data_IF_929832612729
#
_entry.id   IF_929832612729
#
_cell.length_a   1.000
_cell.length_b   1.000
_cell.length_c   1.000
_cell.angle_alpha   90.00
_cell.angle_beta   90.00
_cell.angle_gamma   90.00
#
_symmetry.space_group_name_H-M   'P 1'
#
loop_
_entity.id
_entity.type
_entity.pdbx_description
1 polymer ?
#
# COMPACT_ATOMS: atom_id res chain seq x y z
N UNK A 1 -0.69 -18.46 1.39
CA UNK A 1 -0.40 -17.65 2.73
C UNK A 1 0.85 -16.76 1.53
N UNK A 2 1.76 -15.63 1.36
CA UNK A 2 2.13 -15.14 0.87
C UNK A 2 3.13 -15.11 1.92
N UNK A 3 4.64 -15.18 1.16
CA UNK A 3 5.97 -14.88 2.08
C UNK A 3 6.05 -13.79 2.23
N UNK A 4 5.96 -13.50 3.37
CA UNK A 4 6.28 -11.79 3.77
C UNK A 4 7.43 -11.26 4.30
N UNK A 5 7.93 -9.93 4.25
CA UNK A 5 9.40 -9.59 4.78
C UNK A 5 9.02 -8.17 5.25
N UNK A 6 9.53 -7.74 6.22
CA UNK A 6 9.28 -6.66 6.79
C UNK A 6 9.93 -4.99 5.93
N UNK A 7 9.77 -4.17 5.47
CA UNK A 7 10.21 -3.38 4.57
C UNK A 7 10.05 -1.56 5.54
N UNK A 8 9.21 -1.73 5.92
CA UNK A 8 9.43 0.10 6.46
C UNK A 8 8.44 -0.33 7.87
N UNK A 9 8.96 0.66 8.98
CA UNK A 9 9.04 0.91 10.13
C UNK A 9 8.42 2.11 10.80
N UNK A 10 7.56 2.03 11.35
CA UNK A 10 7.23 3.64 12.07
C UNK A 10 6.46 3.53 13.43
N UNK A 11 7.02 4.03 14.13
CA UNK A 11 5.92 3.93 15.75
C UNK A 11 6.07 2.76 16.02
N UNK A 12 7.24 1.69 16.08
CA UNK A 12 6.96 0.54 16.62
C UNK A 12 6.24 -0.46 15.76
N UNK A 13 6.04 -0.15 14.69
CA UNK A 13 4.84 -0.87 13.61
C UNK A 13 5.78 -1.21 12.43
N UNK A 14 5.57 -2.21 12.33
CA UNK A 14 6.16 -2.90 10.64
C UNK A 14 5.43 -3.01 9.93
N UNK A 15 5.19 -2.87 8.66
CA UNK A 15 4.73 -2.99 7.20
C UNK A 15 5.51 -4.01 6.64
N UNK A 16 4.83 -4.88 6.35
CA UNK A 16 5.65 -6.31 5.43
C UNK A 16 5.06 -6.15 3.96
N UNK A 17 5.97 -6.21 3.10
CA UNK A 17 5.93 -6.92 1.62
C UNK A 17 5.60 -8.59 1.08
N UNK A 18 5.28 -8.70 -0.24
CA UNK A 18 5.89 -9.87 -0.58
C UNK A 18 7.11 -9.74 -0.66
N UNK A 19 7.77 -11.25 -0.21
CA UNK A 19 9.24 -11.30 -1.35
C UNK A 19 9.31 -10.42 -2.28
N UNK A 20 8.29 -11.90 -3.33
CA UNK A 20 8.51 -11.41 -4.77
C UNK A 20 7.75 -9.75 -5.27
N UNK A 21 7.07 -8.94 -4.09
CA UNK A 21 6.66 -7.91 -4.21
C UNK A 21 7.57 -6.89 -4.45
N UNK A 22 7.10 -5.90 -5.30
CA UNK A 22 7.68 -4.45 -4.84
C UNK A 22 6.97 -3.52 -3.59
N UNK A 23 7.64 -2.23 -3.47
CA UNK A 23 7.46 -1.27 -2.80
C UNK A 23 7.64 -0.02 -3.01
N UNK A 24 6.83 1.15 -2.88
CA UNK A 24 7.31 2.68 -3.76
C UNK A 24 6.81 3.84 -2.45
N UNK A 25 7.35 4.48 -1.94
CA UNK A 25 7.01 5.74 -1.41
C UNK A 25 6.59 7.27 -1.87
N UNK A 26 7.34 6.81 -3.09
CA UNK A 26 7.20 8.56 -4.24
C UNK A 26 6.40 8.19 -5.61
N UNK A 27 6.01 7.41 -5.80
CA UNK A 27 4.93 6.94 -6.72
C UNK A 27 3.71 7.76 -7.10
N UNK A 28 3.37 8.67 -6.12
CA UNK A 28 2.14 9.26 -6.33
C UNK A 28 2.15 10.58 -6.14
N UNK A 29 1.35 11.71 -6.77
CA UNK A 29 1.19 12.72 -5.92
C UNK A 29 0.40 13.38 -4.71
N UNK A 30 0.09 12.62 -4.20
CA UNK A 30 -0.84 12.60 -3.14
C UNK A 30 0.09 12.48 -2.19
N UNK A 31 -0.66 13.54 -0.83
CA UNK A 31 -0.01 14.15 0.60
C UNK A 31 0.55 13.15 1.04
N UNK A 32 0.57 12.05 1.14
CA UNK A 32 0.90 10.91 1.77
C UNK A 32 2.52 10.37 1.36
N UNK A 33 2.45 10.49 0.08
CA UNK A 33 3.79 10.28 -0.78
C UNK A 33 4.35 11.21 -0.65
N UNK A 34 3.82 12.88 -0.71
CA UNK A 34 4.81 13.76 -0.55
C UNK A 34 5.29 13.83 0.65
N UNK A 35 4.69 13.63 1.64
CA UNK A 35 4.81 13.82 3.13
C UNK A 35 6.25 12.66 4.00
N UNK A 36 6.34 11.62 3.08
CA UNK A 36 6.67 10.55 3.73
C UNK A 36 6.04 9.51 4.82
N UNK A 37 4.54 9.70 4.42
CA UNK A 37 3.75 9.29 5.33
C UNK A 37 2.72 8.12 5.03
N UNK A 38 2.98 7.81 3.52
CA UNK A 38 2.78 6.74 2.91
C UNK A 38 3.36 5.84 1.87
N UNK A 39 3.44 4.48 1.72
CA UNK A 39 3.44 3.57 1.19
C UNK A 39 3.09 2.66 0.68
N UNK A 40 3.25 2.31 -1.44
CA UNK A 40 2.43 1.25 -1.90
C UNK A 40 2.92 0.22 -1.84
N UNK A 41 2.01 -1.04 -1.39
CA UNK A 41 2.87 -2.13 -1.46
C UNK A 41 2.23 -2.98 -2.93
N UNK A 42 2.75 -3.54 -4.09
CA UNK A 42 2.28 -4.09 -4.74
C UNK A 42 2.71 -5.33 -4.75
N UNK A 43 1.54 -6.94 -4.77
CA UNK A 43 1.66 -7.82 -4.22
C UNK A 43 2.26 -8.51 -5.70
N UNK A 44 1.66 -8.14 -6.79
CA UNK A 44 2.07 -8.59 -8.07
C UNK A 44 1.07 -9.11 -9.19
N UNK A 45 -0.13 -9.69 -8.69
CA UNK A 45 -1.14 -10.47 -9.42
C UNK A 45 -1.95 -9.96 -10.40
N UNK A 46 -1.69 -8.18 -10.76
CA UNK A 46 -2.58 -7.42 -11.28
C UNK A 46 -4.06 -7.13 -10.47
N UNK A 47 -4.95 -6.45 -10.89
CA UNK A 47 -5.87 -5.96 -10.45
C UNK A 47 -7.25 -6.91 -10.32
N UNK A 48 -7.73 -7.06 -9.54
CA UNK A 48 -8.62 -8.18 -9.11
C UNK A 48 -7.28 -9.22 -8.23
N UNK A 49 -6.47 -9.04 -8.38
CA UNK A 49 -5.44 -9.92 -7.46
C UNK A 49 -5.60 -10.16 -6.36
N UNK A 50 -4.88 -11.26 -5.54
CA UNK A 50 -5.22 -11.34 -4.05
C UNK A 50 -3.98 -9.86 -3.22
N UNK A 51 -5.13 -9.39 -2.08
CA UNK A 51 -4.20 -8.39 -1.58
C UNK A 51 -3.81 -9.33 0.02
N UNK A 52 -2.81 -9.79 0.33
CA UNK A 52 -2.22 -10.05 1.86
C UNK A 52 -1.90 -8.92 2.51
N UNK A 53 -2.80 -8.94 3.42
CA UNK A 53 -2.64 -8.19 4.69
C UNK A 53 -0.75 -7.74 4.83
N UNK A 54 -0.69 -6.35 4.64
CA UNK A 54 1.22 -5.93 5.31
C UNK A 54 1.35 -5.87 6.92
N UNK A 55 0.15 -5.91 7.41
CA UNK A 55 0.45 -5.51 9.17
C UNK A 55 -0.64 -6.66 9.89
N UNK A 56 -0.05 -6.78 11.39
CA UNK A 56 -0.65 -7.66 12.15
C UNK A 56 -1.85 -7.00 13.44
N UNK A 57 -3.35 -6.96 13.26
CA UNK A 57 -4.35 -6.59 13.71
C UNK A 57 -5.84 -6.87 13.89
N UNK A 58 -6.48 -5.98 14.41
CA UNK A 58 -7.91 -6.32 14.46
C UNK A 58 -8.51 -4.78 13.48
N UNK A 59 -9.17 -5.41 12.45
CA UNK A 59 -10.15 -4.46 11.53
C UNK A 59 -11.30 -4.04 12.19
N UNK A 60 -10.72 -2.82 12.26
CA UNK A 60 -11.74 -1.97 13.56
C UNK A 60 -12.68 -1.01 12.30
N UNK A 61 -12.73 -0.61 11.24
CA UNK A 61 -13.28 0.18 10.31
C UNK A 61 -13.22 -0.44 8.41
N UNK A 62 -14.01 -0.26 7.82
CA UNK A 62 -14.21 -0.42 6.80
C UNK A 62 -15.06 0.37 6.39
N UNK A 63 -15.30 1.37 5.17
CA UNK A 63 -15.54 2.34 4.90
C UNK A 63 -15.56 2.08 3.28
N UNK A 64 -16.62 1.91 2.89
CA UNK A 64 -16.74 2.93 0.98
C UNK A 64 -17.13 3.93 0.94
N UNK A 65 -15.95 4.36 0.01
CA UNK A 65 -16.16 5.75 -0.29
C UNK A 65 -16.13 6.10 -2.06
N UNK A 66 -16.99 6.89 -2.50
CA UNK A 66 -16.91 7.13 -4.01
C UNK A 66 -15.82 7.96 -4.39
N UNK A 67 -15.65 6.70 -5.50
CA UNK A 67 -14.44 6.83 -5.92
C UNK A 67 -14.46 8.13 -7.60
N UNK A 68 -13.76 8.73 -8.51
CA UNK A 68 -13.61 9.90 -9.33
C UNK A 68 -14.32 8.46 -10.53
N UNK A 69 -14.47 9.09 -11.06
CA UNK A 69 -14.54 8.15 -12.69
C UNK A 69 -13.14 8.13 -13.29
N UNK A 70 -12.65 6.75 -14.14
CA UNK A 70 -11.56 6.59 -14.33
C UNK A 70 -11.28 7.81 -15.87
N UNK A 71 -9.60 7.64 -16.09
CA UNK A 71 -9.29 8.34 -16.89
C UNK A 71 -8.87 8.12 -17.91
N UNK A 72 -9.28 7.66 -19.02
CA UNK A 72 -9.03 6.52 -19.93
C UNK A 72 -8.67 5.16 -19.54
N UNK A 73 -9.39 4.54 -18.69
CA UNK A 73 -10.17 2.93 -18.29
C UNK A 73 -10.89 2.80 -17.49
N UNK A 74 -11.94 1.65 -17.59
CA UNK A 74 -12.87 1.45 -16.82
C UNK A 74 -12.26 1.31 -15.07
N UNK A 75 -12.76 2.00 -14.67
CA UNK A 75 -13.17 1.91 -12.88
C UNK A 75 -14.15 1.83 -12.34
N UNK A 76 -13.60 0.80 -11.07
CA UNK A 76 -14.58 1.26 -9.63
C UNK A 76 -15.13 2.15 -9.15
N UNK A 77 -16.45 2.34 -8.91
CA UNK A 77 -17.67 3.59 -8.58
C UNK A 77 -17.04 4.08 -7.26
N UNK A 78 -15.88 3.10 -6.48
CA UNK A 78 -15.95 3.62 -4.82
C UNK A 78 -14.47 2.90 -4.99
N UNK A 79 -13.95 3.42 -3.88
CA UNK A 79 -12.42 2.71 -3.01
C UNK A 79 -12.88 2.20 -1.46
N UNK A 80 -12.14 2.02 -0.62
CA UNK A 80 -12.73 1.23 0.45
C UNK A 80 -11.18 1.62 1.04
N UNK A 81 -11.68 2.52 2.25
CA UNK A 81 -10.82 2.67 3.45
C UNK A 81 -11.16 1.62 4.45
N UNK A 82 -9.77 0.68 4.70
CA UNK A 82 -9.77 -0.12 5.60
C UNK A 82 -8.63 0.44 7.06
N UNK A 83 -9.36 0.43 8.48
CA UNK A 83 -8.54 0.35 9.36
C UNK A 83 -8.03 -0.48 10.20
N UNK A 84 -7.00 -0.85 10.41
CA UNK A 84 -6.45 -1.86 11.47
C UNK A 84 -5.85 -1.37 12.53
N UNK A 85 -6.42 -1.83 13.98
CA UNK A 85 -5.94 -1.60 14.94
C UNK A 85 -4.50 -2.48 15.49
N UNK A 86 -3.27 -1.99 15.06
CA UNK A 86 -1.91 -2.54 15.26
C UNK A 86 -1.34 -3.11 16.25
N UNK A 87 -1.52 -4.81 16.30
CA UNK A 87 -1.31 -5.52 17.09
C UNK A 87 0.33 -5.19 18.20
N UNK A 88 1.00 -4.96 17.13
CA UNK A 88 2.77 -4.36 17.25
C UNK A 88 2.60 -3.37 18.18
N UNK A 89 1.61 -2.24 18.37
CA UNK A 89 1.37 -1.14 18.85
C UNK A 89 -0.06 -0.43 18.57
N UNK A 90 -1.21 -0.88 19.86
CA UNK A 90 -1.78 -0.48 19.70
C UNK A 90 -2.11 1.28 19.93
N UNK A 91 -1.76 1.96 20.16
CA UNK A 91 -1.38 3.01 20.26
C UNK A 91 -1.53 3.66 18.50
N UNK A 92 -1.61 3.01 17.67
CA UNK A 92 -1.55 3.66 16.58
C UNK A 92 -2.51 2.56 15.76
N UNK A 93 -2.90 2.76 14.46
CA UNK A 93 -3.67 1.84 13.68
C UNK A 93 -2.99 2.39 12.29
N UNK A 94 -3.27 1.56 10.97
CA UNK A 94 -2.73 1.22 9.93
C UNK A 94 -4.15 1.79 8.69
N UNK A 95 -4.10 2.55 8.31
CA UNK A 95 -5.16 2.68 7.27
C UNK A 95 -4.41 2.39 5.52
N UNK A 96 -5.29 1.28 5.10
CA UNK A 96 -5.38 0.47 3.87
C UNK A 96 -6.10 1.20 2.83
N UNK A 97 -5.92 1.58 1.43
CA UNK A 97 -6.98 1.56 0.51
C UNK A 97 -6.37 0.79 -0.65
N UNK A 98 -7.49 0.78 -1.59
CA UNK A 98 -7.31 0.38 -3.15
C UNK A 98 -7.36 -1.39 -2.88
N UNK A 99 -8.30 -1.92 -1.92
CA UNK A 99 -9.13 -2.75 -1.63
C UNK A 99 -10.28 -3.07 -2.23
N UNK A 100 -10.75 -4.37 -2.09
CA UNK A 100 -12.07 -4.89 -1.91
C UNK A 100 -11.68 -6.09 -1.17
N UNK A 101 -12.07 -5.66 0.12
CA UNK A 101 -12.32 -6.85 1.76
C UNK A 101 -12.80 -7.92 1.68
N UNK A 102 -12.44 -9.01 1.90
CA UNK A 102 -13.23 -10.06 2.57
C UNK A 102 -13.11 -10.27 3.58
N UNK A 103 -12.85 -9.75 4.53
CA UNK A 103 -12.74 -9.50 6.17
C UNK A 103 -13.77 -8.85 6.62
N UNK A 104 -14.11 -8.57 7.85
CA UNK A 104 -15.31 -8.29 8.53
C UNK A 104 -14.66 -7.21 9.63
N UNK A 105 -15.01 -6.02 10.21
CA UNK A 105 -14.89 -5.20 11.44
C UNK A 105 -15.19 -6.51 12.08
N UNK A 106 -14.25 -6.34 13.35
CA UNK A 106 -13.75 -7.54 14.55
C UNK A 106 -13.05 -8.58 14.35
N UNK A 107 -12.71 -8.93 13.14
CA UNK A 107 -11.83 -9.94 12.57
C UNK A 107 -10.32 -9.65 13.08
N UNK A 108 -9.84 -10.61 13.35
CA UNK A 108 -7.74 -10.45 13.55
C UNK A 108 -7.80 -10.99 12.15
N UNK A 109 -6.58 -10.68 12.14
CA UNK A 109 -5.52 -10.61 10.85
C UNK A 109 -4.49 -10.78 10.74
N UNK A 110 -3.90 -11.86 10.23
CA UNK A 110 -2.34 -11.82 10.18
C UNK A 110 -1.61 -11.45 9.06
N UNK A 111 -0.57 -10.67 8.81
CA UNK A 111 0.82 -10.75 7.81
C UNK A 111 0.49 -11.71 6.76
N UNK A 112 0.37 -11.36 5.46
CA UNK A 112 0.62 -12.07 4.43
C UNK A 112 -0.88 -13.06 4.24
N UNK A 113 -2.00 -12.82 5.21
CA UNK A 113 -3.51 -13.61 4.95
C UNK A 113 -3.77 -12.64 3.90
N UNK A 114 -5.11 -13.35 3.13
CA UNK A 114 -5.85 -12.84 1.99
C UNK A 114 -6.74 -11.66 3.24
N UNK A 115 -6.50 -10.35 2.30
CA UNK A 115 -7.03 -9.40 3.08
C UNK A 115 -8.34 -8.95 2.30
N UNK A 116 -8.41 -9.12 1.03
CA UNK A 116 -8.97 -8.39 -0.06
C UNK A 116 -8.40 -8.83 -1.62
N UNK A 117 -9.05 -8.66 -2.58
CA UNK A 117 -8.46 -8.43 -3.53
C UNK A 117 -8.09 -6.53 -4.19
N UNK A 118 -6.88 -6.25 -4.92
CA UNK A 118 -7.17 -4.70 -5.35
C UNK A 118 -8.23 -4.53 -5.98
N UNK A 119 -8.42 -3.32 -5.46
CA UNK A 119 -8.92 -2.45 -6.53
C UNK A 119 -8.70 -1.39 -7.49
N UNK A 120 -9.36 -1.47 -8.54
CA UNK A 120 -9.02 -0.12 -9.50
C UNK A 120 -10.03 0.78 -9.48
N UNK A 121 -9.66 1.94 -8.65
CA UNK A 121 -10.62 2.91 -8.84
C UNK A 121 -9.68 4.67 -9.41
N UNK A 122 -10.65 4.78 -9.77
CA UNK A 122 -10.35 6.51 -10.34
C UNK A 122 -9.21 7.47 -10.07
N UNK A 123 -8.59 7.08 -8.20
CA UNK A 123 -7.71 7.54 -8.06
C UNK A 123 -6.70 7.40 -8.72
N UNK A 124 -6.62 6.08 -9.20
CA UNK A 124 -4.77 5.61 -10.24
C UNK A 124 -4.89 6.55 -11.34
N UNK A 125 -3.80 6.30 -11.50
CA UNK A 125 -3.32 6.71 -13.36
C UNK A 125 -3.42 5.68 -14.05
N UNK A 126 -3.53 5.80 -15.10
CA UNK A 126 -3.78 5.06 -16.45
C UNK A 126 -2.76 3.63 -16.02
N UNK A 127 -1.41 4.50 -16.20
CA UNK A 127 -0.04 3.21 -15.74
C UNK A 127 -0.04 2.66 -14.66
N UNK A 128 -0.38 3.37 -13.70
CA UNK A 128 -0.15 2.69 -12.50
C UNK A 128 -0.57 1.58 -12.01
N UNK A 129 0.30 0.25 -11.41
CA UNK A 129 0.32 -0.57 -11.26
C UNK A 129 -1.02 -0.93 -9.77
N UNK A 130 -1.34 -2.13 -9.63
CA UNK A 130 -2.66 -2.73 -8.63
C UNK A 130 -1.28 -2.65 -7.08
N UNK A 131 -1.74 -1.50 -6.31
CA UNK A 131 -1.35 -1.54 -5.05
C UNK A 131 -2.44 -1.78 -4.01
N UNK A 132 -1.38 -1.79 -2.33
CA UNK A 132 -2.47 -1.36 -1.75
C UNK A 132 -1.53 -0.09 -0.86
N UNK A 133 -2.19 0.82 -0.75
CA UNK A 133 -1.60 1.80 -0.01
C UNK A 133 -1.91 1.73 0.84
N UNK A 134 -0.57 1.90 1.98
CA UNK A 134 -0.71 1.74 3.70
C UNK A 134 -0.17 3.18 4.20
N UNK A 135 -1.00 3.84 5.39
CA UNK A 135 -0.28 4.45 6.05
C UNK A 135 -0.37 4.14 7.53
N UNK A 136 0.75 4.82 8.37
CA UNK A 136 0.29 4.17 9.80
C UNK A 136 -0.17 5.73 10.45
N UNK A 137 -1.29 5.79 11.29
CA UNK A 137 -1.51 6.91 11.97
C UNK A 137 -2.09 6.42 13.37
N UNK A 138 -2.60 7.92 14.07
CA UNK A 138 -3.26 8.00 15.59
C UNK A 138 -4.57 7.49 15.09
N UNK A 139 -4.39 6.77 15.88
CA UNK A 139 -6.49 6.41 16.20
C UNK A 139 -7.41 7.75 16.31
N UNK A 140 -7.04 8.89 16.64
CA UNK A 140 -7.63 10.04 16.54
C UNK A 140 -7.82 10.83 15.54
N UNK A 141 -7.06 10.29 14.64
CA UNK A 141 -7.03 10.87 12.88
C UNK A 141 -7.12 9.62 11.81
N UNK A 142 -8.04 8.85 12.03
CA UNK A 142 -7.81 7.09 10.87
C UNK A 142 -7.94 7.54 9.81
N UNK A 143 -8.31 8.24 9.11
CA UNK A 143 -9.29 8.22 8.03
C UNK A 143 -8.56 9.79 7.06
N UNK A 144 -8.21 10.41 7.57
CA UNK A 144 -7.82 11.94 6.93
C UNK A 144 -6.45 11.17 5.68
N UNK A 145 -6.63 12.73 4.51
CA UNK A 145 -5.65 12.56 3.70
C UNK A 145 -4.20 12.93 4.12
N UNK A 146 -4.22 13.68 5.46
CA UNK A 146 -2.79 14.11 5.65
C UNK A 146 -2.35 13.21 7.28
N UNK A 147 -1.59 13.59 8.16
CA UNK A 147 -1.56 13.65 9.07
C UNK A 147 -1.29 12.31 9.53
N UNK A 148 -0.53 11.45 8.32
CA UNK A 148 0.17 10.02 8.59
C UNK A 148 1.58 10.09 9.28
N UNK A 149 1.86 9.34 9.94
CA UNK A 149 3.62 9.12 10.63
C UNK A 149 4.53 9.12 9.69
N UNK A 150 5.75 9.74 9.57
CA UNK A 150 6.66 9.75 9.11
C UNK A 150 7.70 7.87 8.98
N UNK A 151 7.35 7.18 7.52
CA UNK A 151 7.90 6.16 7.80
C UNK A 151 9.47 5.87 7.53
N UNK A 152 10.19 5.03 8.02
CA UNK A 152 11.13 4.73 7.96
C UNK A 152 11.81 2.97 7.25
N UNK A 153 12.57 3.60 5.79
CA UNK A 153 12.61 2.02 5.76
C UNK A 153 13.66 1.11 6.48
N UNK A 154 12.99 -0.32 6.52
CA UNK A 154 13.81 -1.25 7.19
C UNK A 154 15.03 -1.19 6.29
N UNK A 155 16.62 -1.02 6.45
CA UNK A 155 17.65 -1.62 5.92
C UNK A 155 17.66 -2.41 4.87
N UNK A 156 18.22 -2.69 3.99
CA UNK A 156 18.25 -3.71 3.01
C UNK A 156 19.74 -3.47 2.88
N UNK A 157 20.72 -4.11 2.27
CA UNK A 157 22.03 -4.04 2.09
C UNK A 157 21.71 -3.26 0.56
N UNK A 158 22.22 -2.29 0.81
CA UNK A 158 22.47 -1.24 -0.05
C UNK A 158 23.19 -1.40 -0.90
N UNK A 159 23.36 -1.59 -1.98
CA UNK A 159 24.29 -1.18 -3.02
C UNK A 159 24.89 0.44 -2.71
N UNK A 160 26.29 0.58 -2.64
CA UNK A 160 26.61 2.13 -2.75
C UNK A 160 26.11 2.70 -3.98
N UNK A 161 24.78 3.91 -3.61
CA UNK A 161 25.39 4.84 -4.83
C UNK A 161 26.30 5.06 -6.04
N UNK A 162 25.97 5.25 -6.80
CA UNK A 162 27.28 5.28 -8.03
C UNK A 162 27.11 6.54 -8.12
N UNK A 163 28.19 7.08 -8.47
CA UNK A 163 28.05 9.11 -8.96
C UNK A 163 27.88 9.25 -10.42
N UNK A 164 28.06 8.06 -11.13
CA UNK A 164 27.00 7.71 -12.40
C UNK A 164 25.90 6.25 -13.11
N UNK A 165 25.19 6.90 -13.20
CA UNK A 165 24.40 5.93 -13.86
C UNK A 165 24.47 5.81 -15.12
N UNK A 166 25.72 5.19 -15.73
CA UNK A 166 26.11 4.76 -17.01
C UNK A 166 25.72 3.09 -17.56
N UNK A 167 25.46 3.05 -18.84
CA UNK A 167 25.48 2.01 -19.37
C UNK A 167 24.92 1.85 -21.15
N UNK A 168 25.05 0.59 -21.73
CA UNK A 168 24.72 0.29 -22.75
C UNK A 168 23.43 0.73 -23.04
N UNK A 169 22.45 0.60 -23.92
CA UNK A 169 20.61 0.35 -23.74
C UNK A 169 20.77 -0.86 -24.44
N UNK A 170 20.41 -2.03 -23.90
CA UNK A 170 20.56 -3.22 -24.78
C UNK A 170 18.90 -3.30 -25.24
N UNK A 171 17.81 -2.93 -24.78
CA UNK A 171 16.88 -3.21 -25.06
C UNK A 171 16.03 -1.80 -24.55
N UNK A 172 14.98 -1.58 -25.48
CA UNK A 172 14.39 -0.47 -25.59
C UNK A 172 12.52 -1.12 -26.18
N UNK A 173 11.54 -0.73 -25.37
CA UNK A 173 10.03 -1.33 -26.33
C UNK A 173 9.43 -0.21 -25.34
N UNK A 174 8.66 0.13 -26.12
CA UNK A 174 7.30 0.93 -26.02
C UNK A 174 6.29 -0.14 -24.87
N UNK A 175 6.10 0.18 -23.81
CA UNK A 175 4.96 -0.96 -22.69
C UNK A 175 3.53 -0.50 -23.30
N UNK A 176 3.14 0.63 -23.92
CA UNK A 176 2.03 0.99 -24.17
C UNK A 176 1.85 1.63 -25.37
N UNK A 177 2.05 0.85 -26.59
CA UNK A 177 1.76 1.53 -28.08
C UNK A 177 0.90 0.49 -28.56
#
# INVERSE_FOLDING_TARGET
MFKMEPVVESRGVKLHCPVEGRYAFYNSPYPSHQENTGVDIYPGDGFGGEAPSPVDGEVILIRRVKAPRGHGFEASDHDTVVVIRNRENPDTVSKLLHIDPFVEVGENIHVGEPLGTTLRSGYYGWGTSPHVHVEIRSPQDPIRARGGFNLDLIEFPVAHPVDEIAGVVTHLQPEFA
#
